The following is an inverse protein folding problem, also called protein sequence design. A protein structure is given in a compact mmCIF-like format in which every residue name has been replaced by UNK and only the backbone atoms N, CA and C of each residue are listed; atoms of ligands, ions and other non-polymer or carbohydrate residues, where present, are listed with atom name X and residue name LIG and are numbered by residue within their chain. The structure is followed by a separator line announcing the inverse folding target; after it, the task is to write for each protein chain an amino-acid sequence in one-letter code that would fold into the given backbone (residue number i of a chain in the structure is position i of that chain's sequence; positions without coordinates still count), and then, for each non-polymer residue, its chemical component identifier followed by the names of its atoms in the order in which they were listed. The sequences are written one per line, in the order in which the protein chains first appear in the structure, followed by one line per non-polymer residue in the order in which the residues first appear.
data_IF_325207786808
#
_entry.id   IF_325207786808
#
_cell.length_a   1.000
_cell.length_b   1.000
_cell.length_c   1.000
_cell.angle_alpha   90.00
_cell.angle_beta   90.00
_cell.angle_gamma   90.00
#
_symmetry.space_group_name_H-M   'P 1'
#
loop_
_entity.id
_entity.type
_entity.pdbx_description
1 polymer ?
#
# COMPACT_ATOMS: atom_id res chain seq x y z
N UNK A 1 24.28 1.33 -9.92
CA UNK A 1 23.78 2.09 -9.68
C UNK A 1 24.02 3.19 -10.56
N UNK A 2 23.31 4.04 -11.29
CA UNK A 2 23.91 5.29 -11.87
C UNK A 2 23.89 6.62 -11.22
N UNK A 3 24.74 7.34 -12.41
CA UNK A 3 25.16 8.77 -11.56
C UNK A 3 24.05 9.64 -11.59
N UNK A 4 23.04 9.60 -12.28
CA UNK A 4 21.38 9.96 -11.60
C UNK A 4 21.68 9.51 -10.30
N UNK A 5 21.40 8.30 -10.13
CA UNK A 5 20.53 8.30 -8.88
C UNK A 5 21.78 8.37 -7.22
N UNK A 6 23.13 7.97 -7.78
CA UNK A 6 23.87 8.73 -6.88
C UNK A 6 24.03 9.90 -6.75
N UNK A 7 23.56 10.96 -7.55
CA UNK A 7 23.63 12.77 -7.51
C UNK A 7 22.62 12.47 -6.33
N UNK A 8 21.48 11.98 -6.58
CA UNK A 8 20.11 12.29 -5.63
C UNK A 8 20.01 11.82 -4.45
N UNK A 9 21.25 10.87 -4.22
CA UNK A 9 21.38 10.29 -2.61
C UNK A 9 22.42 11.05 -1.47
N UNK A 10 23.51 11.33 -2.74
CA UNK A 10 24.78 12.52 -2.17
C UNK A 10 23.98 13.72 -2.11
N UNK A 11 22.55 14.20 -2.50
CA UNK A 11 21.83 15.69 -2.46
C UNK A 11 21.41 15.84 -1.18
N UNK A 12 20.94 14.24 -0.76
CA UNK A 12 20.04 14.09 0.42
C UNK A 12 20.59 14.56 1.66
N UNK A 13 20.18 15.56 2.35
CA UNK A 13 20.62 15.48 4.16
C UNK A 13 20.51 14.57 4.93
N UNK A 14 19.16 13.79 4.64
CA UNK A 14 19.72 12.09 5.01
C UNK A 14 19.01 11.36 3.75
N UNK A 15 19.87 9.94 3.96
CA UNK A 15 19.75 9.00 3.06
C UNK A 15 20.32 7.38 3.65
N UNK A 16 20.04 7.00 4.36
CA UNK A 16 20.46 5.81 5.53
C UNK A 16 19.11 4.93 5.76
N UNK A 17 20.11 3.30 5.74
CA UNK A 17 19.36 2.16 6.44
C UNK A 17 19.18 2.60 7.41
N UNK A 18 18.12 2.38 9.12
CA UNK A 18 18.14 2.12 10.02
C UNK A 18 17.72 0.84 9.89
N UNK A 19 18.40 0.01 11.38
CA UNK A 19 18.12 -1.62 11.58
C UNK A 19 17.63 -1.22 12.87
N UNK A 20 15.45 -1.53 12.87
CA UNK A 20 15.15 -1.01 14.24
C UNK A 20 14.18 -2.52 14.32
N UNK A 21 13.87 -2.90 16.10
CA UNK A 21 13.42 -3.76 15.86
C UNK A 21 11.92 -3.32 16.22
N UNK A 22 11.41 -4.28 15.23
CA UNK A 22 9.66 -3.81 15.17
C UNK A 22 8.89 -4.91 15.15
N UNK A 23 8.52 -5.58 16.29
CA UNK A 23 7.26 -6.81 16.47
C UNK A 23 8.40 -7.84 16.80
N UNK A 24 9.61 -7.47 17.42
CA UNK A 24 11.11 -8.16 18.38
C UNK A 24 11.29 -8.88 17.00
N UNK A 25 11.03 -8.17 15.74
CA UNK A 25 12.47 -8.46 14.86
C UNK A 25 13.29 -7.80 14.13
N UNK A 26 14.32 -7.70 13.92
CA UNK A 26 15.38 -6.94 13.58
C UNK A 26 15.16 -6.40 12.08
N UNK A 27 14.31 -5.76 11.85
CA UNK A 27 13.76 -4.73 10.59
C UNK A 27 14.82 -3.55 9.67
N UNK A 28 14.70 -3.88 8.75
CA UNK A 28 15.62 -2.37 7.64
C UNK A 28 14.77 -1.63 7.50
N UNK A 29 14.78 -0.36 7.55
CA UNK A 29 13.91 0.75 6.87
C UNK A 29 15.12 2.21 6.14
N UNK A 30 14.16 2.02 5.03
CA UNK A 30 14.92 3.40 4.72
C UNK A 30 14.39 4.61 4.94
N UNK A 31 15.17 5.57 5.31
CA UNK A 31 14.57 7.10 5.54
C UNK A 31 15.43 8.02 4.63
N UNK A 32 15.22 8.56 3.53
CA UNK A 32 15.74 9.80 2.95
C UNK A 32 14.62 10.86 2.49
N UNK A 33 15.58 12.21 2.83
CA UNK A 33 15.10 13.33 2.06
C UNK A 33 15.97 14.44 2.03
N UNK A 34 15.78 15.52 1.27
CA UNK A 34 16.53 16.43 1.01
C UNK A 34 17.06 17.26 2.12
N UNK A 35 16.01 17.73 3.07
CA UNK A 35 16.09 18.37 4.23
C UNK A 35 15.51 17.54 5.41
N UNK A 36 16.18 18.09 6.24
CA UNK A 36 15.81 17.30 7.92
C UNK A 36 14.37 17.94 8.32
N UNK A 37 14.36 19.05 8.37
CA UNK A 37 13.15 20.11 8.41
C UNK A 37 12.15 19.47 7.97
N UNK A 38 12.02 18.87 6.88
CA UNK A 38 10.09 18.74 5.76
C UNK A 38 9.97 17.75 6.63
N UNK A 39 8.24 17.57 6.23
CA UNK A 39 7.51 16.65 7.12
C UNK A 39 7.77 15.40 6.80
N UNK A 40 7.71 14.49 7.30
CA UNK A 40 7.90 13.16 7.73
C UNK A 40 6.76 12.20 6.93
N UNK A 41 7.04 11.42 5.85
CA UNK A 41 6.10 10.27 4.71
C UNK A 41 6.04 8.78 5.37
N UNK A 42 5.57 8.06 6.12
CA UNK A 42 5.67 6.66 6.31
C UNK A 42 4.83 6.12 5.13
N UNK A 43 5.65 5.18 4.46
CA UNK A 43 4.43 4.21 2.77
C UNK A 43 4.46 2.81 3.54
N UNK A 44 3.04 2.84 3.47
CA UNK A 44 2.44 1.66 3.72
C UNK A 44 1.91 0.56 2.52
N UNK A 45 3.38 0.09 1.91
CA UNK A 45 2.85 -0.57 0.52
C UNK A 45 1.81 -1.78 0.43
N UNK A 46 1.36 -1.91 -0.13
CA UNK A 46 0.32 -2.36 -1.07
C UNK A 46 0.53 -4.50 -1.08
N UNK A 47 -0.13 -5.40 -1.26
CA UNK A 47 -0.07 -6.71 -0.92
C UNK A 47 -0.94 -7.69 -0.58
N UNK A 48 -0.94 -8.30 0.80
CA UNK A 48 0.73 -7.95 1.59
C UNK A 48 1.74 -8.58 0.40
N UNK A 49 3.11 -7.94 1.00
CA UNK A 49 4.04 -8.28 0.32
C UNK A 49 4.65 -7.89 -0.47
N UNK A 50 3.84 -6.81 -1.24
CA UNK A 50 4.46 -6.04 -2.43
C UNK A 50 4.53 -4.70 -2.51
N UNK A 51 6.60 -4.14 -1.71
CA UNK A 51 6.45 -2.85 -1.83
C UNK A 51 6.86 -2.00 -2.85
N UNK A 52 5.84 -1.83 -3.40
CA UNK A 52 6.16 -1.42 -4.99
C UNK A 52 5.00 0.01 -4.81
N UNK A 53 4.77 1.22 -5.20
CA UNK A 53 6.18 1.55 -5.60
C UNK A 53 7.80 2.33 -4.57
N UNK A 54 6.70 2.22 -3.67
CA UNK A 54 7.94 2.73 -2.87
C UNK A 54 8.56 1.50 -1.80
N UNK A 55 9.29 1.31 -2.04
CA UNK A 55 10.61 0.00 -0.81
C UNK A 55 11.69 0.43 -0.68
N UNK A 56 12.69 0.14 0.46
CA UNK A 56 13.64 0.18 0.84
C UNK A 56 15.17 -0.23 -0.22
N UNK A 57 14.84 -0.58 -1.08
CA UNK A 57 15.67 -1.35 -2.75
C UNK A 57 15.19 0.18 -3.31
N UNK A 58 14.38 1.01 -2.72
CA UNK A 58 14.29 2.35 -3.83
C UNK A 58 15.26 3.57 -3.79
N UNK A 59 16.15 3.80 -2.34
CA UNK A 59 16.72 4.53 -2.41
C UNK A 59 17.45 5.50 -3.74
N UNK A 60 17.26 7.08 -3.67
CA UNK A 60 17.44 7.80 -4.43
C UNK A 60 16.65 7.90 -5.90
N UNK A 61 15.65 7.16 -6.15
CA UNK A 61 14.29 6.50 -7.42
C UNK A 61 13.24 7.87 -7.35
N UNK A 62 13.35 8.99 -5.92
CA UNK A 62 11.89 9.55 -6.45
C UNK A 62 12.17 10.60 -5.01
N UNK A 63 13.30 12.06 -6.19
CA UNK A 63 13.76 12.85 -5.71
C UNK A 63 12.66 13.72 -5.79
N UNK A 64 11.41 13.33 -6.74
CA UNK A 64 9.90 14.19 -6.59
C UNK A 64 9.60 14.22 -5.20
N UNK A 65 9.39 12.89 -4.45
CA UNK A 65 9.11 13.13 -3.01
C UNK A 65 10.31 13.52 -1.72
N UNK A 66 11.58 13.27 -1.95
CA UNK A 66 12.93 13.46 -1.17
C UNK A 66 12.79 14.96 -1.17
N UNK A 67 12.89 15.52 -2.26
CA UNK A 67 12.62 16.96 -2.12
C UNK A 67 12.08 17.83 -1.24
N UNK A 68 10.32 16.99 -1.07
CA UNK A 68 9.44 17.97 -0.40
C UNK A 68 9.09 16.90 0.94
N UNK A 69 10.13 15.74 1.37
CA UNK A 69 9.30 14.72 2.49
C UNK A 69 10.41 14.29 3.00
N UNK A 70 10.44 14.03 4.16
CA UNK A 70 11.48 13.17 4.64
C UNK A 70 10.55 11.27 4.34
N UNK A 71 10.84 10.64 3.70
CA UNK A 71 9.90 9.42 2.74
C UNK A 71 10.82 8.34 3.77
N UNK A 72 9.88 7.55 4.37
CA UNK A 72 10.18 6.38 5.04
C UNK A 72 9.82 4.95 4.45
N UNK A 73 10.81 4.84 4.09
CA UNK A 73 10.49 3.34 3.08
C UNK A 73 10.93 1.74 4.12
N UNK A 74 9.96 1.36 4.11
CA UNK A 74 9.87 0.15 4.85
C UNK A 74 9.33 -1.37 4.47
N UNK A 75 10.08 -2.38 3.89
CA UNK A 75 9.12 -2.86 3.49
C UNK A 75 8.96 -4.38 4.59
N UNK A 76 7.74 -4.21 4.56
CA UNK A 76 7.23 -4.72 5.84
C UNK A 76 7.89 -6.19 6.24
N UNK A 77 7.46 -7.32 7.60
CA UNK A 77 7.97 -7.81 7.34
C UNK A 77 7.69 -9.34 6.74
N UNK A 78 8.56 -9.89 6.05
CA UNK A 78 8.06 -11.25 5.18
C UNK A 78 8.74 -11.02 3.33
N UNK A 79 9.07 -9.62 3.59
CA UNK A 79 8.94 -9.17 2.00
C UNK A 79 10.54 -8.25 2.02
N UNK A 80 11.23 -8.22 0.51
CA UNK A 80 11.98 -7.23 -0.14
C UNK A 80 13.50 -7.34 1.31
N UNK A 81 13.10 -6.54 1.91
CA UNK A 81 15.04 -6.37 2.75
C UNK A 81 14.63 -7.22 3.75
N UNK A 82 13.57 -7.27 4.44
CA UNK A 82 12.88 -7.63 6.11
C UNK A 82 12.58 -9.14 5.02
N UNK A 83 12.97 -10.13 4.54
CA UNK A 83 12.41 -11.53 4.03
C UNK A 83 12.59 -12.19 5.13
N UNK A 84 11.66 -12.22 6.17
CA UNK A 84 11.31 -13.20 7.28
C UNK A 84 10.36 -14.37 6.82
N UNK A 85 10.66 -15.31 7.83
CA UNK A 85 9.35 -16.55 6.97
C UNK A 85 8.08 -15.89 7.85
N UNK A 86 6.76 -15.74 6.93
CA UNK A 86 5.80 -15.03 7.66
C UNK A 86 4.16 -16.44 7.41
N UNK A 87 4.41 -17.03 9.19
CA UNK A 87 3.76 -18.31 9.21
C UNK A 87 2.34 -17.96 9.38
N UNK A 88 1.41 -19.23 9.88
CA UNK A 88 0.07 -18.83 10.19
C UNK A 88 -0.04 -18.07 11.30
N UNK A 89 0.81 -17.65 12.48
CA UNK A 89 0.68 -17.07 13.38
C UNK A 89 0.53 -15.44 13.46
N UNK A 90 0.72 -14.57 12.22
CA UNK A 90 0.78 -14.02 11.73
C UNK A 90 -0.28 -13.21 11.15
N UNK A 91 -0.63 -11.71 12.06
CA UNK A 91 -2.15 -11.42 11.69
C UNK A 91 -2.06 -10.17 11.94
N UNK A 92 -3.64 -9.54 11.01
CA UNK A 92 -3.39 -8.44 10.82
C UNK A 92 -2.73 -7.16 12.11
N UNK A 93 -3.32 -7.40 13.27
CA UNK A 93 -3.20 -7.03 14.73
C UNK A 93 -1.16 -7.28 14.81
N UNK A 94 -0.41 -8.05 14.33
CA UNK A 94 1.01 -8.01 14.31
C UNK A 94 2.16 -7.27 13.18
N UNK A 95 0.75 -6.94 12.43
CA UNK A 95 1.32 -5.80 11.33
C UNK A 95 1.15 -4.53 12.07
N UNK A 96 -0.32 -4.08 12.48
CA UNK A 96 -0.68 -3.03 13.03
C UNK A 96 0.50 -2.67 14.44
N UNK A 97 0.98 -3.79 15.01
CA UNK A 97 1.74 -3.58 16.24
C UNK A 97 3.03 -2.99 15.64
N UNK A 98 3.65 -3.67 14.74
CA UNK A 98 4.97 -3.34 13.61
C UNK A 98 4.95 -1.61 13.65
N UNK A 99 3.72 -1.83 12.74
CA UNK A 99 3.79 0.33 12.03
C UNK A 99 3.42 0.95 13.32
N UNK A 100 3.20 0.75 14.41
CA UNK A 100 2.62 1.33 15.44
C UNK A 100 4.00 1.97 16.51
N UNK A 101 4.85 0.74 16.20
CA UNK A 101 6.32 0.88 16.55
C UNK A 101 7.14 1.76 15.72
N UNK A 102 6.99 1.15 14.18
CA UNK A 102 7.67 2.16 13.46
C UNK A 102 7.25 3.16 13.73
N UNK A 103 5.91 4.33 13.49
CA UNK A 103 5.52 5.22 13.69
C UNK A 103 6.39 6.01 15.16
N UNK A 104 6.97 5.22 15.95
CA UNK A 104 7.08 5.99 17.67
C UNK A 104 8.58 5.77 17.24
N UNK A 105 9.32 5.06 16.47
CA UNK A 105 10.44 5.15 16.46
C UNK A 105 10.75 6.66 14.91
N UNK A 106 9.99 6.68 14.45
CA UNK A 106 10.51 7.90 13.36
C UNK A 106 9.96 8.97 14.20
N UNK A 107 9.12 9.26 15.17
CA UNK A 107 9.03 10.51 15.86
C UNK A 107 9.77 10.79 17.03
N UNK A 108 10.53 9.39 17.48
CA UNK A 108 11.71 9.65 18.30
C UNK A 108 13.02 10.28 17.39
N UNK A 109 12.93 10.12 16.65
CA UNK A 109 13.88 10.51 15.19
C UNK A 109 13.64 12.07 14.97
N UNK A 110 12.71 12.08 14.80
CA UNK A 110 12.01 13.72 14.35
C UNK A 110 10.76 14.24 14.96
N UNK A 111 11.22 15.06 16.21
CA UNK A 111 9.97 15.19 17.18
C UNK A 111 9.19 16.30 16.91
N UNK A 112 9.31 17.12 16.05
CA UNK A 112 9.32 18.30 15.75
C UNK A 112 7.93 18.71 14.27
N UNK A 113 8.80 17.50 13.84
CA UNK A 113 7.99 16.93 12.11
C UNK A 113 6.72 16.74 12.04
N UNK A 114 6.01 17.23 11.15
CA UNK A 114 4.67 16.97 11.02
C UNK A 114 5.00 15.09 10.66
N UNK A 115 4.19 14.22 10.88
CA UNK A 115 3.96 12.99 10.56
C UNK A 115 2.83 12.32 9.77
N UNK A 116 2.90 12.33 8.21
CA UNK A 116 2.38 11.60 7.27
C UNK A 116 2.16 10.20 6.90
N UNK A 117 0.99 9.57 6.76
CA UNK A 117 1.30 8.17 6.31
C UNK A 117 0.70 8.28 4.69
N UNK A 118 1.46 7.69 3.54
CA UNK A 118 0.82 6.94 2.10
C UNK A 118 0.56 5.65 2.64
N UNK A 119 -0.08 5.16 2.16
CA UNK A 119 -0.70 3.93 1.96
C UNK A 119 -1.10 3.57 0.67
N UNK A 120 -1.37 2.07 0.44
CA UNK A 120 -1.89 1.42 -1.07
C UNK A 120 -2.78 -0.16 -0.39
N UNK A 121 -4.12 -0.16 -1.05
CA UNK A 121 -4.10 -1.14 -0.89
C UNK A 121 -4.42 -1.93 0.51
N UNK A 122 -3.86 -3.25 0.78
CA UNK A 122 -3.59 -3.73 2.26
C UNK A 122 -2.89 -2.80 3.17
N UNK A 123 -1.91 -1.89 2.59
CA UNK A 123 -1.58 -0.99 3.50
C UNK A 123 -2.31 -0.02 4.30
N UNK A 124 -3.86 -0.10 3.50
CA UNK A 124 -4.75 0.69 3.88
C UNK A 124 -5.32 0.17 5.28
N UNK A 125 -5.24 -1.12 5.15
CA UNK A 125 -6.11 -1.77 6.47
C UNK A 125 -5.15 -1.00 7.71
N UNK A 126 -4.06 -1.04 7.63
CA UNK A 126 -3.00 -0.98 8.49
C UNK A 126 -3.04 0.76 9.20
N UNK A 127 -3.60 1.53 8.12
CA UNK A 127 -3.39 2.76 8.57
C UNK A 127 -5.07 3.14 8.57
N UNK A 128 -6.15 2.65 9.08
CA UNK A 128 -7.28 2.57 9.37
C UNK A 128 -7.02 2.17 10.33
N UNK A 129 -6.01 0.68 11.11
CA UNK A 129 -6.38 -0.05 12.16
C UNK A 129 -5.58 0.48 12.88
N UNK A 130 -4.58 1.51 12.56
CA UNK A 130 -3.50 2.03 13.93
C UNK A 130 -4.39 3.81 14.39
N UNK A 131 -5.44 3.87 13.52
CA UNK A 131 -6.16 5.40 13.78
C UNK A 131 -7.13 4.35 15.04
N UNK A 132 -7.58 3.63 14.97
CA UNK A 132 -8.61 2.96 15.40
C UNK A 132 -7.93 2.36 17.04
N UNK A 133 -6.48 2.12 16.97
CA UNK A 133 -5.52 2.24 18.19
C UNK A 133 -5.11 3.33 18.89
N UNK A 134 -5.16 4.10 17.97
CA UNK A 134 -4.68 5.65 18.43
C UNK A 134 -4.78 6.61 17.15
N UNK A 135 -5.89 7.50 17.48
CA UNK A 135 -6.37 8.48 16.65
C UNK A 135 -5.52 9.32 16.06
N UNK A 136 -4.67 10.12 17.06
CA UNK A 136 -3.31 10.90 16.89
C UNK A 136 -2.17 10.69 16.82
N UNK A 137 -1.99 8.89 15.94
CA UNK A 137 -0.91 8.45 15.34
C UNK A 137 0.15 9.69 15.05
N UNK A 138 -0.50 9.70 13.92
CA UNK A 138 -0.14 10.68 12.97
C UNK A 138 -0.85 11.73 12.25
N UNK A 139 -0.25 12.84 11.38
CA UNK A 139 -1.30 14.03 11.31
C UNK A 139 -1.85 13.85 9.90
N UNK A 140 -1.72 12.78 9.76
CA UNK A 140 -2.90 12.94 8.41
C UNK A 140 -2.36 11.61 7.20
N UNK A 141 -3.38 11.14 6.42
CA UNK A 141 -3.30 10.14 6.20
C UNK A 141 -3.58 9.90 4.44
N UNK A 142 -2.79 9.58 3.66
CA UNK A 142 -3.54 9.66 1.67
C UNK A 142 -3.39 8.07 1.46
N UNK A 143 -4.48 8.26 1.22
CA UNK A 143 -4.16 6.34 0.70
C UNK A 143 -4.48 6.22 -0.78
N UNK A 144 -3.98 4.87 -1.73
CA UNK A 144 -4.56 4.81 -2.68
C UNK A 144 -5.17 3.46 -3.04
N UNK A 145 -6.15 3.50 -3.16
CA UNK A 145 -7.07 2.12 -3.48
C UNK A 145 -7.79 1.26 -1.73
N UNK A 146 -8.48 1.95 -1.32
CA UNK A 146 -8.64 1.95 0.50
C UNK A 146 -9.47 0.69 0.00
N UNK A 147 -9.10 -0.14 1.26
CA UNK A 147 -9.59 -1.47 1.31
C UNK A 147 -11.01 -1.02 2.44
N UNK A 148 -12.08 -1.11 1.96
CA UNK A 148 -13.16 -1.49 3.49
C UNK A 148 -13.34 -2.07 3.20
N UNK A 149 -14.13 -3.40 2.57
CA UNK A 149 -14.67 -4.76 2.95
C UNK A 149 -14.60 -5.59 1.46
N UNK A 150 -14.92 -6.78 1.50
CA UNK A 150 -14.83 -7.25 0.47
C UNK A 150 -13.78 -7.84 -0.59
N UNK A 151 -12.57 -6.62 -0.80
CA UNK A 151 -11.63 -7.05 -1.38
C UNK A 151 -11.72 -8.26 -2.32
N UNK A 152 -11.55 -8.42 -4.00
CA UNK A 152 -11.97 -9.22 -4.83
C UNK A 152 -13.20 -9.78 -5.11
N UNK A 153 -13.73 -10.55 -4.02
CA UNK A 153 -15.01 -10.88 -4.54
C UNK A 153 -16.43 -10.08 -3.94
N UNK A 154 -16.11 -9.11 -4.58
CA UNK A 154 -17.48 -8.02 -4.49
C UNK A 154 -18.33 -8.63 -5.66
N UNK A 155 -19.39 -7.67 -6.16
CA UNK A 155 -20.67 -7.97 -6.77
C UNK A 155 -20.25 -6.64 -7.81
N UNK A 156 -18.94 -5.89 -8.25
CA UNK A 156 -18.57 -5.26 -9.16
C UNK A 156 -17.57 -6.22 -9.80
N UNK A 157 -16.84 -7.04 -9.47
CA UNK A 157 -15.82 -8.19 -9.43
C UNK A 157 -16.61 -9.20 -10.51
N UNK A 158 -17.81 -9.76 -9.92
CA UNK A 158 -18.49 -10.42 -10.68
C UNK A 158 -19.20 -9.90 -11.69
N UNK A 159 -20.06 -9.20 -11.66
CA UNK A 159 -20.04 -8.24 -13.06
C UNK A 159 -19.53 -8.18 -14.03
N UNK A 160 -18.37 -7.25 -13.73
CA UNK A 160 -17.34 -7.08 -15.15
C UNK A 160 -17.08 -8.13 -15.18
N UNK A 161 -16.65 -8.98 -14.73
CA UNK A 161 -16.07 -10.63 -15.47
C UNK A 161 -17.14 -11.37 -15.88
N UNK A 162 -18.40 -11.37 -15.88
CA UNK A 162 -19.53 -12.38 -16.45
C UNK A 162 -19.42 -11.52 -17.64
N UNK A 163 -19.11 -10.41 -17.85
CA UNK A 163 -19.03 -9.54 -19.52
C UNK A 163 -17.97 -10.01 -20.12
N UNK A 164 -17.34 -10.66 -20.05
CA UNK A 164 -15.66 -11.07 -20.03
C UNK A 164 -15.63 -12.19 -21.23
N UNK A 165 -14.54 -12.33 -21.37
CA UNK A 165 -14.36 -14.17 -22.43
C UNK A 165 -13.97 -14.98 -21.45
N UNK A 166 -13.82 -14.65 -19.72
CA UNK A 166 -14.11 -15.82 -18.91
C UNK A 166 -14.75 -16.78 -19.09
N UNK A 167 -14.06 -18.31 -18.51
CA UNK A 167 -14.67 -19.41 -19.04
C UNK A 167 -16.17 -19.63 -18.10
N UNK A 168 -17.09 -20.01 -18.07
CA UNK A 168 -18.22 -19.96 -16.75
C UNK A 168 -17.94 -20.99 -15.94
N UNK A 169 -17.11 -21.73 -16.31
CA UNK A 169 -16.83 -22.77 -15.01
C UNK A 169 -15.91 -21.70 -14.48
N UNK A 170 -14.72 -21.03 -14.84
CA UNK A 170 -13.89 -20.26 -13.54
C UNK A 170 -14.67 -19.29 -13.08
N UNK A 171 -16.00 -18.64 -14.06
CA UNK A 171 -17.05 -17.35 -13.30
C UNK A 171 -17.15 -18.26 -12.04
N UNK A 172 -17.90 -19.12 -12.18
CA UNK A 172 -19.31 -20.46 -10.96
C UNK A 172 -17.67 -20.24 -9.71
N UNK A 173 -16.57 -21.03 -10.47
CA UNK A 173 -15.60 -20.92 -9.02
C UNK A 173 -15.44 -19.80 -8.21
N UNK A 174 -15.43 -18.50 -8.51
CA UNK A 174 -15.07 -17.26 -8.22
C UNK A 174 -16.06 -17.00 -7.41
N UNK A 175 -17.55 -16.87 -7.85
CA UNK A 175 -19.24 -16.99 -7.57
C UNK A 175 -19.04 -18.06 -6.29
N UNK A 176 -18.97 -19.07 -6.21
CA UNK A 176 -18.73 -20.36 -5.27
C UNK A 176 -18.09 -19.75 -4.27
N UNK A 177 -16.76 -19.25 -4.40
CA UNK A 177 -15.99 -18.91 -3.28
C UNK A 177 -16.33 -18.60 -2.28
N UNK A 178 -16.04 -19.15 -0.72
CA UNK A 178 -16.28 -19.18 0.37
C UNK A 178 -15.32 -18.46 0.79
N UNK A 179 -15.36 -17.03 1.54
CA UNK A 179 -14.82 -16.23 2.34
C UNK A 179 -13.50 -16.64 3.09
N UNK A 180 -14.18 -17.48 4.28
CA UNK A 180 -13.48 -18.11 5.57
C UNK A 180 -12.42 -19.04 5.14
N UNK A 181 -12.93 -19.58 3.61
CA UNK A 181 -11.82 -20.75 3.46
C UNK A 181 -11.19 -20.83 2.37
N UNK A 182 -11.03 -19.56 1.68
CA UNK A 182 -10.45 -19.71 0.66
C UNK A 182 -9.26 -20.00 0.26
N UNK A 183 -8.88 -20.30 -0.82
CA UNK A 183 -7.43 -21.38 -1.31
C UNK A 183 -6.82 -19.99 -2.12
N UNK A 184 -5.27 -20.22 -1.30
CA UNK A 184 -4.27 -19.76 -2.15
C UNK A 184 -4.69 -20.18 -4.12
N UNK A 185 -5.35 -20.62 -4.78
CA UNK A 185 -5.87 -21.14 -6.07
C UNK A 185 -6.82 -19.98 -6.39
N UNK A 186 -7.91 -20.36 -5.70
CA UNK A 186 -8.91 -19.31 -5.74
C UNK A 186 -8.50 -17.70 -5.68
N UNK A 187 -7.69 -17.03 -4.68
CA UNK A 187 -7.13 -15.95 -4.84
C UNK A 187 -6.63 -15.90 -6.00
N UNK A 188 -5.78 -16.64 -6.35
CA UNK A 188 -4.99 -16.41 -7.31
C UNK A 188 -6.34 -16.31 -9.05
N UNK A 189 -6.71 -17.20 -9.03
CA UNK A 189 -7.55 -16.95 -10.14
C UNK A 189 -9.01 -15.52 -10.41
N UNK A 190 -8.96 -15.38 -9.27
CA UNK A 190 -9.91 -13.64 -8.91
C UNK A 190 -8.69 -13.61 -9.48
N UNK A 191 -7.92 -12.89 -9.11
CA UNK A 191 -6.76 -11.66 -9.32
C UNK A 191 -6.04 -11.55 -10.21
N UNK A 192 -5.77 -13.01 -11.35
CA UNK A 192 -5.40 -13.26 -12.91
C UNK A 192 -6.69 -12.73 -13.26
N UNK A 193 -7.79 -13.24 -13.10
CA UNK A 193 -8.62 -12.82 -13.72
C UNK A 193 -9.55 -11.31 -14.11
N UNK A 194 -9.12 -10.85 -12.91
CA UNK A 194 -9.62 -9.22 -12.44
C UNK A 194 -8.46 -8.71 -13.75
N UNK A 195 -6.94 -9.09 -13.95
CA UNK A 195 -5.88 -7.94 -14.61
C UNK A 195 -5.75 -8.58 -15.97
N UNK A 196 -6.36 -9.62 -16.41
CA UNK A 196 -6.49 -9.92 -17.67
C UNK A 196 -7.76 -9.75 -18.53
N UNK A 197 -8.75 -9.56 -18.42
CA UNK A 197 -10.14 -9.50 -18.53
C UNK A 197 -10.55 -8.08 -18.40
N UNK A 198 -10.31 -7.53 -17.32
CA UNK A 198 -10.98 -6.42 -17.08
C UNK A 198 -10.10 -4.72 -16.74
N UNK A 199 -10.11 -3.69 -16.67
CA UNK A 199 -9.51 -2.54 -16.34
C UNK A 199 -9.40 -2.57 -15.05
N UNK A 200 -9.48 -3.43 -13.97
CA UNK A 200 -9.48 -3.09 -12.55
C UNK A 200 -8.69 -2.94 -11.58
N UNK A 201 -7.72 -3.84 -12.50
CA UNK A 201 -5.80 -2.99 -11.95
C UNK A 201 -5.32 -2.12 -12.68
N UNK A 202 -5.77 -1.53 -13.99
CA UNK A 202 -4.95 -0.58 -14.96
C UNK A 202 -6.24 0.02 -15.98
N UNK A 203 -5.97 1.50 -16.35
CA UNK A 203 -6.54 1.59 -17.01
C UNK A 203 -6.58 1.12 -18.59
N UNK A 204 -6.14 0.23 -19.49
CA UNK A 204 -6.80 -0.71 -20.15
C UNK A 204 -6.85 -2.37 -19.65
N UNK A 205 -7.87 -3.08 -20.43
CA UNK A 205 -7.76 -4.06 -19.96
C UNK A 205 -6.54 -5.13 -20.76
N UNK A 206 -6.22 -5.84 -19.67
CA UNK A 206 -4.56 -6.95 -19.61
C UNK A 206 -3.65 -5.84 -19.59
N UNK A 207 -3.62 -4.24 -19.65
CA UNK A 207 -2.58 -3.60 -19.22
C UNK A 207 -1.58 -3.82 -18.06
N UNK A 208 -0.09 -3.79 -17.89
CA UNK A 208 0.57 -3.81 -16.60
C UNK A 208 0.98 -2.62 -16.64
N UNK A 209 0.97 -2.30 -14.85
CA UNK A 209 1.80 -1.09 -14.28
C UNK A 209 2.76 -0.96 -15.31
N UNK A 210 3.50 0.32 -15.30
CA UNK A 210 4.70 0.56 -16.02
C UNK A 210 5.62 0.42 -14.77
N UNK A 211 5.86 -0.68 -14.17
CA UNK A 211 6.85 -0.78 -13.21
C UNK A 211 8.40 -1.12 -13.80
N UNK A 212 8.46 -1.25 -15.00
CA UNK A 212 9.88 -1.77 -15.41
C UNK A 212 10.97 -0.71 -14.94
N UNK A 213 10.78 0.62 -14.46
CA UNK A 213 11.74 1.74 -14.21
C UNK A 213 11.71 1.35 -12.38
N UNK A 214 10.77 1.16 -12.22
CA UNK A 214 10.78 0.60 -10.21
C UNK A 214 11.84 -0.62 -10.48
N UNK A 215 11.41 -1.93 -11.38
CA UNK A 215 11.84 -3.00 -11.40
C UNK A 215 13.50 -3.05 -11.57
N UNK A 216 13.82 -2.16 -12.77
CA UNK A 216 14.97 -2.10 -12.86
C UNK A 216 16.06 -0.79 -11.41
N UNK A 217 15.59 -0.04 -11.11
CA UNK A 217 15.84 0.31 -9.63
C UNK A 217 16.34 -0.45 -8.93
N UNK A 218 15.27 -1.11 -8.23
CA UNK A 218 15.24 -2.44 -7.77
C UNK A 218 16.26 -3.23 -7.61
N UNK A 219 16.66 -3.99 -9.08
CA UNK A 219 17.87 -4.42 -9.76
C UNK A 219 19.05 -3.70 -9.12
N UNK A 220 18.99 -2.45 -9.53
CA UNK A 220 20.51 -1.90 -9.55
C UNK A 220 20.67 -1.06 -8.11
N UNK A 221 19.51 -1.42 -6.90
CA UNK A 221 19.85 -0.65 -5.36
C UNK A 221 21.36 -0.98 -5.19
N UNK A 222 21.42 -0.03 -4.04
CA UNK A 222 22.78 -0.50 -3.30
C UNK A 222 22.41 -1.17 -2.09
N UNK A 223 21.18 -1.06 -2.02
CA UNK A 223 21.25 -1.50 -0.39
C UNK A 223 20.38 -3.43 -0.69
N UNK A 224 19.71 -3.49 -1.60
CA UNK A 224 19.21 -5.03 -2.17
C UNK A 224 20.44 -5.87 -2.77
N UNK A 225 20.15 -6.62 -2.23
CA UNK A 225 20.83 -8.40 -2.78
C UNK A 225 19.50 -8.97 -3.81
N UNK A 226 20.01 -10.06 -4.67
CA UNK A 226 19.27 -10.66 -5.37
C UNK A 226 17.84 -11.50 -4.48
N UNK A 227 18.50 -11.55 -3.30
CA UNK A 227 17.53 -12.75 -2.66
C UNK A 227 16.42 -11.68 -2.10
N UNK A 228 16.44 -10.22 -1.65
CA UNK A 228 15.55 -9.13 -1.27
C UNK A 228 14.87 -8.87 -2.56
N UNK A 229 15.40 -8.73 -3.84
CA UNK A 229 14.47 -8.49 -5.10
C UNK A 229 13.71 -9.71 -5.26
N UNK A 230 14.26 -11.12 -5.07
CA UNK A 230 13.39 -12.76 -5.06
C UNK A 230 11.88 -12.22 -4.00
N UNK A 231 12.64 -11.78 -3.25
CA UNK A 231 11.18 -11.73 -1.70
C UNK A 231 10.27 -10.32 -2.10
N UNK A 232 10.32 -9.85 -3.25
CA UNK A 232 9.10 -9.27 -3.54
C UNK A 232 8.28 -9.62 -4.57
N UNK A 233 8.77 -10.61 -5.44
CA UNK A 233 8.23 -11.45 -6.05
C UNK A 233 7.92 -13.06 -5.70
N UNK A 234 8.08 -13.31 -4.47
CA UNK A 234 7.99 -14.74 -3.95
C UNK A 234 8.37 -14.76 -2.70
N UNK A 235 7.26 -14.30 -1.94
CA UNK A 235 6.95 -14.18 -0.38
C UNK A 235 5.86 -14.95 0.39
N UNK A 236 6.55 -15.21 1.83
CA UNK A 236 5.73 -16.32 2.38
C UNK A 236 4.03 -15.97 2.85
N UNK A 237 3.34 -14.60 2.68
CA UNK A 237 2.09 -14.04 2.98
C UNK A 237 1.07 -14.65 1.78
N UNK A 238 1.67 -15.12 0.63
CA UNK A 238 0.55 -15.83 -0.22
C UNK A 238 0.32 -17.32 0.24
N UNK A 239 0.80 -18.13 1.40
CA UNK A 239 0.94 -19.41 1.88
C UNK A 239 -0.02 -19.13 3.42
N UNK A 240 -0.07 -17.85 4.02
CA UNK A 240 -0.23 -17.44 4.99
C UNK A 240 -1.87 -17.12 5.18
N UNK A 241 -2.64 -18.11 5.21
CA UNK A 241 -4.02 -18.59 5.22
C UNK A 241 -5.11 -17.90 6.43
N UNK A 242 -4.47 -17.61 7.20
CA UNK A 242 -4.83 -17.05 8.27
C UNK A 242 -5.45 -15.55 8.03
N UNK A 243 -3.92 -15.22 7.92
CA UNK A 243 -4.36 -13.53 7.26
C UNK A 243 -5.04 -13.40 6.18
N UNK A 244 -5.21 -14.07 5.24
CA UNK A 244 -5.99 -13.71 4.58
C UNK A 244 -7.64 -13.92 4.22
N UNK A 245 -7.29 -15.01 5.32
CA UNK A 245 -8.96 -15.13 5.89
C UNK A 245 -9.78 -13.76 6.57
N UNK A 246 -8.78 -13.20 7.62
CA UNK A 246 -8.72 -11.77 7.86
C UNK A 246 -9.02 -10.92 7.17
N UNK A 247 -7.97 -10.45 6.17
CA UNK A 247 -8.29 -9.29 5.13
C UNK A 247 -9.80 -10.18 4.34
N UNK A 248 -9.94 -10.71 4.02
CA UNK A 248 -11.80 -11.42 3.51
C UNK A 248 -12.52 -11.12 4.03
N UNK A 249 -12.45 -10.88 5.76
CA UNK A 249 -13.82 -10.95 6.39
C UNK A 249 -13.95 -9.58 6.94
N UNK A 250 -12.94 -8.87 6.96
CA UNK A 250 -12.81 -7.64 7.74
C UNK A 250 -13.70 -6.69 7.05
N UNK A 251 -14.35 -5.46 7.75
CA UNK A 251 -15.37 -4.58 7.33
C UNK A 251 -14.66 -3.35 8.42
N UNK A 252 -14.21 -2.37 7.89
CA UNK A 252 -13.46 -1.38 8.26
C UNK A 252 -14.25 -0.08 8.25
N UNK A 253 -15.90 0.20 7.53
CA UNK A 253 -16.70 0.91 7.45
C UNK A 253 -16.60 1.89 9.08
N UNK A 254 -16.94 1.14 9.91
CA UNK A 254 -17.16 2.05 11.39
C UNK A 254 -15.66 2.79 11.63
N UNK A 255 -14.56 1.89 11.58
CA UNK A 255 -13.75 2.63 11.71
C UNK A 255 -13.29 4.09 10.69
N UNK A 256 -13.09 3.77 9.68
CA UNK A 256 -13.26 4.92 8.73
C UNK A 256 -14.32 6.06 8.72
N UNK A 257 -15.69 5.79 9.01
CA UNK A 257 -16.60 6.77 9.30
C UNK A 257 -15.97 7.31 10.68
N UNK A 258 -15.33 7.64 11.50
CA UNK A 258 -14.92 7.80 12.92
C UNK A 258 -13.56 9.03 12.91
N UNK A 259 -12.80 8.73 11.85
CA UNK A 259 -11.72 9.11 11.56
C UNK A 259 -11.65 10.80 11.88
N UNK A 260 -10.49 10.88 13.18
CA UNK A 260 -10.92 12.67 13.49
C UNK A 260 -9.36 13.21 13.14
N UNK A 261 -8.58 12.79 12.48
CA UNK A 261 -7.72 13.35 11.60
C UNK A 261 -8.04 13.85 9.66
N UNK A 262 -7.21 14.35 9.08
CA UNK A 262 -7.38 14.27 7.65
C UNK A 262 -6.83 12.94 6.79
N UNK A 263 -8.27 12.18 6.61
CA UNK A 263 -7.65 11.21 5.72
C UNK A 263 -8.21 11.36 4.37
N UNK A 264 -7.78 11.07 3.13
CA UNK A 264 -7.97 11.33 1.75
C UNK A 264 -7.67 10.33 1.15
N UNK A 265 -8.48 9.52 0.36
CA UNK A 265 -8.68 8.62 -0.29
C UNK A 265 -8.68 9.07 -1.51
N UNK A 266 -7.60 8.76 -2.58
CA UNK A 266 -7.80 8.90 -3.92
C UNK A 266 -8.07 7.37 -4.48
N UNK A 267 -8.78 6.93 -4.96
CA UNK A 267 -9.36 5.86 -5.54
C UNK A 267 -9.76 5.72 -7.38
N UNK A 268 -9.45 5.05 -7.70
CA UNK A 268 -9.14 4.88 -9.33
C UNK A 268 -10.75 4.44 -9.61
N UNK A 269 -11.00 5.20 -10.99
CA UNK A 269 -12.42 5.23 -11.23
C UNK A 269 -12.97 3.77 -11.74
N UNK A 270 -11.95 2.70 -12.37
CA UNK A 270 -12.59 1.50 -12.70
C UNK A 270 -11.61 0.38 -12.06
N UNK A 271 -11.34 0.93 -10.55
CA UNK A 271 -10.79 -0.05 -9.21
C UNK A 271 -12.42 -1.27 -9.10
N UNK A 272 -12.02 -2.47 -9.19
CA UNK A 272 -13.32 -3.04 -9.01
C UNK A 272 -12.66 -3.86 -7.65
N UNK A 273 -11.24 -3.82 -7.04
CA UNK A 273 -10.61 -4.36 -6.37
C UNK A 273 -10.83 -4.22 -4.91
N UNK A 274 -10.78 -3.32 -4.95
CA UNK A 274 -10.89 -2.51 -3.59
C UNK A 274 -12.29 -1.70 -4.23
N UNK A 275 -13.84 -1.90 -4.49
CA UNK A 275 -14.78 -1.31 -4.97
C UNK A 275 -14.82 0.51 -5.05
N UNK A 276 -14.85 1.33 -5.57
CA UNK A 276 -15.14 2.36 -5.69
C UNK A 276 -16.32 2.50 -5.76
N UNK A 277 -18.04 2.15 -5.84
CA UNK A 277 -19.06 2.20 -5.34
C UNK A 277 -18.79 2.45 -3.72
N UNK A 278 -18.02 0.89 -3.27
CA UNK A 278 -18.51 0.90 -1.88
C UNK A 278 -17.90 2.32 -0.73
N UNK A 279 -16.47 2.57 -1.48
CA UNK A 279 -15.94 3.82 -0.74
C UNK A 279 -16.92 5.53 -1.12
N UNK A 280 -17.69 5.57 -2.54
CA UNK A 280 -18.39 6.64 -2.50
C UNK A 280 -19.86 6.42 -1.72
N UNK A 281 -20.33 4.76 -1.17
CA UNK A 281 -21.22 5.58 -0.29
C UNK A 281 -20.40 5.23 0.92
N UNK A 282 -20.10 4.43 1.42
CA UNK A 282 -19.39 4.96 2.54
C UNK A 282 -18.88 6.21 3.03
N UNK A 283 -17.71 7.25 2.35
CA UNK A 283 -17.99 8.88 2.39
C UNK A 283 -18.96 9.73 2.42
N UNK A 284 -20.32 9.32 1.30
CA UNK A 284 -21.01 10.12 1.24
C UNK A 284 -22.13 9.77 2.77
N UNK A 285 -22.25 8.57 3.02
CA UNK A 285 -22.80 8.71 4.16
C UNK A 285 -22.66 8.51 5.60
N UNK A 286 -20.97 8.76 5.84
CA UNK A 286 -19.89 8.83 6.94
C UNK A 286 -20.44 10.30 7.42
N UNK A 287 -20.87 11.72 7.18
CA UNK A 287 -20.85 13.21 7.34
C UNK A 287 -19.62 13.19 7.35
N UNK A 288 -18.96 12.77 7.53
CA UNK A 288 -17.28 13.01 8.18
C UNK A 288 -16.56 14.14 7.14
N UNK A 289 -16.42 15.27 7.92
CA UNK A 289 -15.74 16.44 6.81
C UNK A 289 -14.18 15.80 6.90
N UNK A 290 -13.53 14.74 7.83
CA UNK A 290 -11.93 14.31 7.81
C UNK A 290 -11.80 12.86 6.64
N UNK A 291 -13.11 12.49 6.13
CA UNK A 291 -13.07 11.65 5.36
C UNK A 291 -13.49 11.77 3.94
N UNK A 292 -12.60 11.91 3.46
CA UNK A 292 -12.53 12.43 1.98
C UNK A 292 -12.45 11.63 0.77
N UNK A 293 -12.74 11.08 -0.57
CA UNK A 293 -12.39 10.84 -1.37
C UNK A 293 -12.42 11.43 -2.80
N UNK A 294 -11.55 11.30 -3.74
CA UNK A 294 -11.21 11.74 -4.92
C UNK A 294 -11.36 10.79 -5.86
N UNK A 295 -11.79 10.52 -6.82
CA UNK A 295 -12.11 9.66 -7.97
C UNK A 295 -10.88 10.29 -9.21
N UNK A 296 -10.10 9.50 -9.01
CA UNK A 296 -8.77 9.55 -10.21
C UNK A 296 -9.29 9.00 -11.90
N UNK A 297 -9.00 9.42 -12.67
CA UNK A 297 -10.21 9.30 -14.17
C UNK A 297 -9.10 8.31 -14.56
N UNK A 298 -9.08 7.44 -15.84
CA UNK A 298 -8.37 6.39 -16.05
C UNK A 298 -7.63 5.61 -15.12
N UNK A 299 -8.17 5.13 -13.87
CA UNK A 299 -7.40 4.45 -12.93
C UNK A 299 -7.71 3.53 -12.39
N UNK A 300 -7.12 2.02 -12.51
CA UNK A 300 -7.66 1.23 -11.57
C UNK A 300 -6.85 1.01 -10.15
N UNK A 301 -6.58 -0.06 -9.52
CA UNK A 301 -6.27 -0.44 -8.41
C UNK A 301 -4.93 -0.12 -7.88
N UNK A 302 -4.04 -0.17 -9.36
CA UNK A 302 -2.47 -0.04 -9.46
C UNK A 302 -2.66 1.66 -9.94
N UNK A 303 -1.91 2.72 -8.84
CA UNK A 303 -1.92 4.18 -9.64
C UNK A 303 -0.97 4.01 -10.42
N UNK A 304 -1.30 4.69 -11.86
CA UNK A 304 -0.17 5.30 -12.68
C UNK A 304 0.44 6.56 -12.24
N UNK A 305 1.44 6.82 -13.57
CA UNK A 305 2.41 8.40 -13.09
C UNK A 305 1.30 9.19 -13.10
N UNK A 306 -0.26 9.40 -13.35
CA UNK A 306 -0.54 10.62 -13.24
C UNK A 306 -1.37 10.28 -11.42
N UNK A 307 -1.79 8.76 -11.28
CA UNK A 307 -1.94 8.93 -9.54
C UNK A 307 -1.34 8.89 -8.86
N UNK A 308 0.29 8.63 -9.01
CA UNK A 308 1.47 8.94 -7.86
C UNK A 308 1.56 10.74 -8.03
N UNK A 309 1.61 11.53 -9.14
CA UNK A 309 1.82 12.83 -8.90
C UNK A 309 0.24 13.23 -8.20
N UNK A 310 -0.73 12.62 -8.25
CA UNK A 310 -1.97 12.92 -7.26
C UNK A 310 -1.73 12.56 -5.72
N UNK A 311 -1.16 11.76 -5.69
CA UNK A 311 -0.45 11.42 -4.20
C UNK A 311 0.23 12.11 -3.85
N UNK A 312 1.15 12.48 -4.64
CA UNK A 312 2.59 13.83 -4.24
C UNK A 312 1.48 15.13 -3.98
N UNK A 313 0.57 15.48 -4.79
CA UNK A 313 0.11 16.97 -4.94
C UNK A 313 -0.65 16.82 -3.10
N UNK A 314 -1.40 15.55 -3.27
CA UNK A 314 -2.56 15.50 -1.69
C UNK A 314 -1.22 15.61 -0.33
N UNK A 315 -0.27 15.09 -0.46
CA UNK A 315 0.99 15.03 0.69
C UNK A 315 0.94 16.55 1.07
N UNK A 316 1.20 16.98 -0.20
CA UNK A 316 1.85 18.85 0.03
C UNK A 316 1.18 19.86 0.35
N UNK A 317 -0.73 19.50 0.15
CA UNK A 317 -1.71 19.90 0.49
C UNK A 317 -1.74 19.80 2.08
N UNK A 318 -1.17 18.61 2.99
CA UNK A 318 -0.91 18.21 4.42
C UNK A 318 -0.11 19.30 4.59
N UNK A 319 1.30 19.29 4.31
CA UNK A 319 2.62 19.58 4.58
C UNK A 319 2.05 21.28 4.67
N UNK A 320 1.41 22.01 4.02
CA UNK A 320 0.96 23.58 3.73
C UNK A 320 0.11 23.86 5.25
N UNK A 321 -0.35 22.89 6.21
CA UNK A 321 -1.61 23.43 6.96
C UNK A 321 -0.49 23.18 8.42
#
# INVERSE_FOLDING_TARGET
MNKKRKAVIEENEISEIYDWSLGGYNQKVLIEGKDTSLPVVITLHGGPGTPIPFSAGCRGLFPEFTGRFIMVYWDQLGCGINNYVIDESFTIDSFVQMTLELIQKVKELFPDNKLFIFSMSWGSILSARILEKNCHAVDGVVVWGQIVKDIFFNEEVVNALDKTKLSKTKLEIIKATQRENVSSRELQLVSSSIRKYTNGYQNKIGEQAPIAPIIKGLLTSPDYSFQDFKAIMVNGYQKNRSLWREILQLDLSGILTKVDIPYVILQGDTDIVASTATIKELVQSSHNPNLQCEIVANSGHMPGKEGMDCVLDKLCLFGQK
#
